data_IF_067343364903
#
_entry.id   IF_067343364903
#
_cell.length_a   1.000
_cell.length_b   1.000
_cell.length_c   1.000
_cell.angle_alpha   90.00
_cell.angle_beta   90.00
_cell.angle_gamma   90.00
#
_symmetry.space_group_name_H-M   'P 1'
#
loop_
_entity.id
_entity.type
_entity.pdbx_description
1 polymer ?
#
# COMPACT_ATOMS: atom_id res chain seq x y z
N UNK A 1 5.82 -15.89 12.75
CA UNK A 1 6.48 -15.25 11.41
C UNK A 1 5.20 -14.30 10.71
N UNK A 2 5.95 -13.50 10.12
CA UNK A 2 4.94 -12.46 9.68
C UNK A 2 4.46 -13.06 8.10
N UNK A 3 2.99 -12.50 8.08
CA UNK A 3 2.38 -13.00 6.91
C UNK A 3 2.49 -12.30 5.98
N UNK A 4 2.57 -12.91 4.70
CA UNK A 4 2.72 -12.24 3.48
C UNK A 4 1.66 -11.23 2.69
N UNK A 5 2.36 -9.81 2.21
CA UNK A 5 1.94 -8.67 1.70
C UNK A 5 1.03 -9.55 0.22
N UNK A 6 0.18 -9.36 0.22
CA UNK A 6 -0.33 -8.82 -1.57
C UNK A 6 0.15 -7.86 -2.13
N UNK A 7 0.54 -7.63 -3.65
CA UNK A 7 0.73 -6.37 -3.76
C UNK A 7 -0.06 -6.37 -5.80
N UNK A 8 -1.32 -5.61 -5.30
CA UNK A 8 -2.12 -5.85 -6.43
C UNK A 8 -2.01 -4.67 -7.25
N UNK A 9 -1.84 -4.88 -8.44
CA UNK A 9 -2.10 -3.72 -9.83
C UNK A 9 -2.92 -4.02 -10.57
N UNK A 10 -4.56 -3.37 -10.99
CA UNK A 10 -5.01 -3.26 -12.43
C UNK A 10 -4.00 -3.41 -13.68
N UNK A 11 -3.16 -3.08 -13.88
CA UNK A 11 -2.01 -2.76 -15.32
C UNK A 11 -0.46 -2.52 -14.50
N UNK A 12 0.60 -3.16 -15.73
CA UNK A 12 1.66 -3.20 -15.95
C UNK A 12 2.11 -1.49 -15.63
N UNK A 13 1.01 -0.35 -16.34
CA UNK A 13 1.65 0.78 -16.08
C UNK A 13 1.89 1.35 -14.73
N UNK A 14 0.96 0.51 -14.12
CA UNK A 14 1.08 1.08 -12.57
C UNK A 14 2.44 0.37 -11.95
N UNK A 15 2.88 -0.18 -12.59
CA UNK A 15 4.61 -0.79 -11.61
C UNK A 15 5.60 0.29 -11.60
N UNK A 16 5.31 1.21 -12.53
CA UNK A 16 6.56 2.32 -12.04
C UNK A 16 6.56 3.36 -10.77
N UNK A 17 5.33 2.82 -9.64
CA UNK A 17 5.17 3.47 -8.78
C UNK A 17 4.70 2.01 -7.51
N UNK A 18 4.31 0.98 -7.82
CA UNK A 18 3.50 0.41 -7.32
C UNK A 18 5.17 -0.38 -6.90
N UNK A 19 6.11 -0.67 -7.63
CA UNK A 19 7.26 -1.11 -7.29
C UNK A 19 7.96 -0.60 -5.93
N UNK A 20 7.80 0.76 -5.57
CA UNK A 20 8.06 1.43 -4.05
C UNK A 20 7.62 0.68 -3.20
N UNK A 21 6.65 0.28 -3.10
CA UNK A 21 5.45 -0.61 -1.96
C UNK A 21 6.57 -1.93 -2.04
N UNK A 22 6.79 -2.44 -3.12
CA UNK A 22 7.71 -3.80 -2.89
C UNK A 22 8.99 -3.70 -2.01
N UNK A 23 10.02 -2.57 -2.86
CA UNK A 23 11.16 -1.69 -2.55
C UNK A 23 11.24 -1.59 -0.25
N UNK A 24 9.80 -0.89 -0.12
CA UNK A 24 9.87 -0.72 1.35
C UNK A 24 9.26 -2.39 2.35
N UNK A 25 8.26 -3.08 1.69
CA UNK A 25 8.75 -3.89 2.18
C UNK A 25 9.20 -5.07 2.62
N UNK A 26 10.00 -5.15 0.98
CA UNK A 26 11.88 -5.80 1.13
C UNK A 26 12.74 -5.05 2.68
N UNK A 27 12.71 -3.71 2.31
CA UNK A 27 13.54 -3.24 3.45
C UNK A 27 13.01 -3.48 5.37
N UNK A 28 11.84 -3.37 4.64
CA UNK A 28 11.14 -4.38 6.17
C UNK A 28 11.00 -5.96 6.67
N UNK A 29 11.68 -6.36 5.70
CA UNK A 29 11.73 -7.63 5.61
C UNK A 29 10.25 -8.35 5.95
N UNK A 30 9.53 -7.87 5.04
CA UNK A 30 7.99 -8.80 4.92
C UNK A 30 7.46 -9.36 3.75
N UNK A 31 7.30 -10.11 3.54
CA UNK A 31 7.48 -11.43 2.28
C UNK A 31 6.15 -10.71 1.80
N UNK A 32 6.37 -10.52 0.30
CA UNK A 32 4.92 -10.28 -0.38
C UNK A 32 5.23 -10.95 -2.20
N UNK A 33 4.28 -10.77 -2.31
CA UNK A 33 4.02 -11.25 -4.09
C UNK A 33 3.26 -10.30 -4.71
N UNK A 34 3.61 -10.29 -6.24
CA UNK A 34 3.21 -8.94 -6.76
C UNK A 34 2.42 -9.67 -8.45
N UNK A 35 1.14 -9.20 -8.03
CA UNK A 35 0.17 -9.64 -9.26
C UNK A 35 -0.28 -8.53 -10.27
N UNK A 36 -0.56 -8.68 -11.58
CA UNK A 36 -1.38 -8.14 -12.29
C UNK A 36 -2.69 -8.76 -12.23
N UNK A 37 -3.60 -8.02 -11.93
CA UNK A 37 -4.82 -8.79 -11.95
C UNK A 37 -6.10 -7.74 -11.87
N UNK A 38 -7.05 -7.52 -13.13
CA UNK A 38 -7.43 -6.57 -13.79
C UNK A 38 -9.45 -6.55 -12.53
N UNK A 39 -9.87 -5.60 -11.96
CA UNK A 39 -11.31 -5.88 -11.65
C UNK A 39 -12.07 -6.11 -12.73
N UNK A 40 -11.75 -5.24 -14.19
CA UNK A 40 -12.58 -5.34 -15.00
C UNK A 40 -12.17 -6.03 -16.10
N UNK A 41 -10.97 -7.02 -16.69
CA UNK A 41 -10.82 -7.36 -17.50
C UNK A 41 -10.56 -8.99 -17.09
N UNK A 42 -10.10 -9.30 -16.22
CA UNK A 42 -10.12 -10.58 -15.36
C UNK A 42 -10.91 -10.87 -14.15
N UNK A 43 -12.44 -10.45 -13.69
CA UNK A 43 -12.53 -10.74 -12.73
C UNK A 43 -13.02 -12.06 -11.95
N UNK A 44 -12.87 -13.01 -12.54
CA UNK A 44 -13.24 -14.44 -12.15
C UNK A 44 -11.39 -14.50 -11.24
N UNK A 45 -10.41 -14.30 -11.78
CA UNK A 45 -8.94 -14.64 -11.41
C UNK A 45 -8.82 -13.89 -9.81
N UNK A 46 -9.04 -12.63 -10.33
CA UNK A 46 -9.33 -11.66 -9.14
C UNK A 46 -10.30 -11.92 -8.07
N UNK A 47 -11.03 -11.98 -8.10
CA UNK A 47 -11.65 -12.32 -7.00
C UNK A 47 -11.40 -13.91 -6.70
N UNK A 48 -11.10 -14.87 -7.18
CA UNK A 48 -10.71 -15.87 -6.59
C UNK A 48 -9.26 -15.80 -6.02
N UNK A 49 -8.42 -14.82 -6.45
CA UNK A 49 -7.14 -14.57 -5.90
C UNK A 49 -7.74 -14.20 -4.19
N UNK A 50 -8.70 -13.11 -4.49
CA UNK A 50 -9.18 -12.33 -2.67
C UNK A 50 -9.70 -13.87 -1.75
N UNK A 51 -10.63 -14.26 -2.61
CA UNK A 51 -11.04 -15.44 -1.54
C UNK A 51 -10.02 -15.93 -1.15
N UNK A 52 -8.86 -16.82 -1.40
CA UNK A 52 -7.73 -17.90 -1.49
C UNK A 52 -7.03 -17.06 -0.62
N UNK A 53 -6.75 -15.98 -0.89
CA UNK A 53 -5.63 -15.09 0.20
C UNK A 53 -5.45 -15.57 1.35
N UNK A 54 -5.99 -15.54 2.49
CA UNK A 54 -5.82 -15.97 3.64
C UNK A 54 -5.82 -17.34 4.04
N UNK A 55 -6.18 -18.37 2.95
CA UNK A 55 -5.63 -19.73 3.41
C UNK A 55 -3.80 -19.64 2.90
N UNK A 56 -3.82 -18.91 1.78
CA UNK A 56 -2.34 -18.77 1.12
C UNK A 56 -1.30 -18.10 1.75
N UNK A 57 -1.85 -17.94 3.09
CA UNK A 57 -0.78 -16.92 4.21
C UNK A 57 -0.53 -15.38 3.47
N UNK A 58 -1.47 -15.27 3.35
CA UNK A 58 -1.70 -13.69 2.84
C UNK A 58 -2.36 -13.10 4.44
N UNK A 59 -1.73 -11.51 4.63
CA UNK A 59 -2.54 -11.05 5.88
C UNK A 59 -3.21 -9.75 5.66
N UNK A 60 -2.29 -8.58 4.57
CA UNK A 60 -2.86 -7.84 3.85
C UNK A 60 -2.80 -7.29 2.25
N UNK A 61 -3.89 -7.34 1.51
CA UNK A 61 -3.78 -6.84 0.44
C UNK A 61 -3.38 -5.61 -0.01
N UNK A 62 -2.41 -4.77 -0.93
CA UNK A 62 -2.19 -3.53 -1.54
C UNK A 62 -3.42 -4.27 -3.05
N UNK A 63 -4.25 -2.60 -3.29
CA UNK A 63 -4.43 -2.71 -4.35
C UNK A 63 -4.07 -1.67 -4.96
N UNK A 64 -3.35 -1.36 -6.09
CA UNK A 64 -3.55 0.03 -7.02
C UNK A 64 -4.16 -0.17 -8.75
N UNK A 65 -4.60 1.06 -8.54
CA UNK A 65 -5.61 1.04 -9.26
C UNK A 65 -5.56 2.44 -9.89
N UNK A 66 -5.81 3.29 -11.34
CA UNK A 66 -6.04 4.35 -11.79
C UNK A 66 -8.03 4.88 -12.30
N UNK A 67 -8.15 5.71 -12.80
CA UNK A 67 -9.37 6.04 -13.29
C UNK A 67 -10.44 5.52 -12.56
N UNK A 68 -11.25 4.36 -13.52
CA UNK A 68 -12.73 3.74 -12.43
C UNK A 68 -11.81 2.79 -11.88
N UNK A 69 -11.35 3.57 -10.34
CA UNK A 69 -10.47 2.49 -9.46
C UNK A 69 -10.90 1.33 -8.65
N UNK A 70 -12.07 0.47 -9.37
CA UNK A 70 -12.77 -0.39 -8.54
C UNK A 70 -11.79 -1.65 -8.32
N UNK A 71 -10.74 -2.05 -8.50
CA UNK A 71 -9.93 -2.94 -7.79
C UNK A 71 -9.70 -3.52 -6.63
N UNK A 72 -9.33 -2.21 -5.81
CA UNK A 72 -9.39 -2.29 -4.09
C UNK A 72 -11.03 -2.85 -3.74
N UNK A 73 -12.05 -1.97 -3.91
CA UNK A 73 -13.35 -2.50 -3.49
C UNK A 73 -13.43 -3.82 -4.22
N UNK A 74 -13.26 -4.14 -5.20
CA UNK A 74 -13.76 -5.70 -5.46
C UNK A 74 -12.84 -6.90 -5.16
N UNK A 75 -11.90 -6.44 -4.33
CA UNK A 75 -10.63 -7.33 -3.68
C UNK A 75 -11.74 -7.54 -2.02
N UNK A 76 -11.91 -5.73 -1.56
CA UNK A 76 -12.93 -6.23 0.03
C UNK A 76 -13.84 -6.78 -0.14
N UNK A 77 -14.67 -7.00 -1.35
CA UNK A 77 -15.66 -7.37 -1.42
C UNK A 77 -15.80 -9.10 -1.61
N UNK A 78 -14.43 -9.76 -1.18
CA UNK A 78 -14.38 -10.94 -1.83
C UNK A 78 -13.14 -11.79 -0.69
N UNK A 79 -13.04 -10.71 0.52
CA UNK A 79 -11.92 -11.22 1.40
C UNK A 79 -12.40 -10.44 2.74
N UNK A 80 -11.87 -11.13 3.69
CA UNK A 80 -11.69 -10.43 5.19
C UNK A 80 -10.38 -9.92 5.84
N UNK A 81 -9.35 -9.95 4.90
CA UNK A 81 -8.34 -9.56 4.81
C UNK A 81 -8.70 -7.91 4.66
N UNK A 82 -7.72 -6.99 5.61
CA UNK A 82 -7.33 -5.32 5.37
C UNK A 82 -6.76 -5.26 3.86
N UNK A 83 -7.76 -4.83 3.40
CA UNK A 83 -7.42 -4.01 1.82
C UNK A 83 -6.98 -2.58 1.91
N UNK A 84 -5.95 -2.36 1.45
CA UNK A 84 -5.31 -1.24 1.00
C UNK A 84 -5.63 -0.24 -0.21
N UNK A 85 -5.89 1.04 -0.57
CA UNK A 85 -6.01 1.23 -1.75
C UNK A 85 -5.51 1.78 -2.19
N UNK A 86 -4.47 2.15 -3.45
CA UNK A 86 -3.69 3.03 -4.01
C UNK A 86 -4.36 3.67 -4.87
N UNK A 87 -5.03 4.67 -5.32
CA UNK A 87 -5.57 5.23 -6.25
C UNK A 87 -4.04 6.30 -6.77
N UNK A 88 -4.67 6.03 -8.25
CA UNK A 88 -2.94 6.45 -9.22
C UNK A 88 -3.14 7.46 -9.84
N UNK A 89 -2.34 8.37 -9.59
CA UNK A 89 -2.26 9.32 -10.50
C UNK A 89 -2.89 9.10 -11.91
N UNK A 90 -3.60 10.16 -12.59
CA UNK A 90 -3.39 9.65 -14.39
C UNK A 90 -4.86 10.23 -14.79
N UNK A 91 -5.57 10.00 -15.89
CA UNK A 91 -6.59 10.30 -16.46
C UNK A 91 -7.36 11.78 -16.54
N UNK A 92 -8.26 12.05 -17.02
CA UNK A 92 -9.17 13.38 -16.82
C UNK A 92 -9.07 14.19 -15.46
N UNK A 93 -9.05 13.64 -14.69
CA UNK A 93 -9.18 14.29 -13.34
C UNK A 93 -7.69 13.91 -12.41
N UNK A 94 -6.83 13.92 -12.92
CA UNK A 94 -5.38 13.74 -12.54
C UNK A 94 -5.65 12.70 -11.60
N UNK A 95 -6.23 11.94 -10.83
CA UNK A 95 -6.29 10.69 -10.23
C UNK A 95 -7.48 11.14 -9.11
N UNK A 96 -8.13 12.20 -8.74
CA UNK A 96 -9.44 12.19 -8.35
C UNK A 96 -10.05 11.45 -8.35
N UNK A 97 -10.39 11.01 -9.25
CA UNK A 97 -11.63 10.25 -10.12
C UNK A 97 -11.37 8.60 -9.14
N UNK A 98 -10.32 8.50 -9.25
CA UNK A 98 -9.31 7.02 -8.85
C UNK A 98 -9.74 6.83 -7.27
N UNK A 99 -9.27 8.08 -6.63
CA UNK A 99 -9.43 8.55 -5.17
C UNK A 99 -10.85 8.38 -4.45
N UNK A 100 -11.97 9.08 -5.38
CA UNK A 100 -12.84 9.01 -4.74
C UNK A 100 -13.46 7.15 -5.16
N UNK A 101 -13.37 6.76 -6.10
CA UNK A 101 -13.67 5.30 -6.28
C UNK A 101 -13.32 4.52 -5.66
N UNK A 102 -11.94 4.97 -4.81
CA UNK A 102 -11.12 3.75 -4.15
C UNK A 102 -11.67 4.29 -2.44
N UNK A 103 -11.91 5.75 -2.20
CA UNK A 103 -12.28 5.75 -0.81
C UNK A 103 -13.65 5.38 -0.60
N UNK A 104 -14.69 5.79 -1.82
CA UNK A 104 -16.36 5.96 -0.94
C UNK A 104 -16.93 4.22 -1.21
N UNK A 105 -16.54 3.76 -0.09
CA UNK A 105 -17.33 2.67 0.35
C UNK A 105 -18.17 2.47 0.61
N UNK A 106 -18.88 1.24 0.52
CA UNK A 106 -20.65 1.27 1.51
C UNK A 106 -19.77 0.08 2.82
N UNK A 107 -20.63 1.13 3.59
CA UNK A 107 -20.91 0.30 5.09
C UNK A 107 -20.53 -1.42 5.26
N UNK A 108 -19.31 -2.33 5.94
CA UNK A 108 -19.63 -3.55 5.87
C UNK A 108 -18.29 -3.67 4.76
N UNK A 109 -17.68 -2.89 3.66
CA UNK A 109 -16.88 -3.50 2.83
C UNK A 109 -15.88 -2.07 2.75
N UNK A 110 -15.32 -2.18 4.09
CA UNK A 110 -14.27 -0.63 3.85
C UNK A 110 -12.93 -1.34 3.49
N UNK A 111 -11.98 -0.11 2.52
CA UNK A 111 -10.89 -0.01 2.04
C UNK A 111 -9.96 0.96 2.84
N UNK A 112 -9.17 0.73 3.37
CA UNK A 112 -7.96 1.73 3.53
C UNK A 112 -7.47 2.36 2.54
N UNK A 113 -7.53 3.38 2.86
CA UNK A 113 -6.89 4.42 1.05
C UNK A 113 -6.05 5.07 1.44
N UNK A 114 -4.68 5.42 0.71
CA UNK A 114 -3.68 6.17 0.86
C UNK A 114 -3.67 6.98 -0.15
N UNK A 115 -2.79 8.22 0.14
CA UNK A 115 -2.43 9.03 -1.21
C UNK A 115 -2.71 9.15 -2.31
N UNK A 116 -2.74 9.70 -3.30
CA UNK A 116 -2.40 9.60 -4.77
C UNK A 116 -0.96 9.08 -4.87
N UNK A 117 -0.74 7.98 -5.58
CA UNK A 117 0.91 6.97 -5.84
C UNK A 117 1.34 7.03 -4.47
N UNK A 118 0.53 6.67 -3.27
CA UNK A 118 1.33 6.35 -2.32
C UNK A 118 1.98 5.29 -1.98
N UNK A 119 2.27 4.28 -2.90
CA UNK A 119 2.40 3.04 -2.56
C UNK A 119 3.37 2.59 -1.64
N UNK A 120 4.40 3.61 -1.32
CA UNK A 120 5.20 3.27 -0.23
C UNK A 120 4.37 3.41 1.00
N UNK A 121 3.58 4.51 1.55
CA UNK A 121 2.93 4.39 2.69
C UNK A 121 1.58 2.99 2.86
N UNK A 122 1.34 2.73 1.52
CA UNK A 122 0.58 1.15 1.92
C UNK A 122 1.02 0.00 2.30
N UNK A 123 2.39 0.28 2.18
CA UNK A 123 3.57 -0.67 2.37
C UNK A 123 3.96 -0.40 3.74
N UNK A 124 3.96 0.63 4.52
CA UNK A 124 3.91 1.42 5.76
C UNK A 124 2.43 0.98 6.71
N UNK A 125 1.39 1.29 6.38
CA UNK A 125 0.30 0.34 7.04
C UNK A 125 -0.10 -0.61 6.79
N UNK A 126 0.49 -1.32 5.86
CA UNK A 126 0.55 -3.18 5.64
C UNK A 126 1.37 -3.52 6.84
N UNK A 127 2.86 -2.95 7.06
CA UNK A 127 3.59 -3.29 7.93
C UNK A 127 3.00 -2.78 9.61
N UNK A 128 2.42 -1.64 9.71
CA UNK A 128 1.98 -1.45 11.04
C UNK A 128 0.64 -2.68 11.37
N UNK A 129 -0.33 -2.77 10.31
CA UNK A 129 -1.04 -3.86 10.42
C UNK A 129 -1.00 -4.94 11.08
N UNK A 130 0.36 -5.81 9.99
CA UNK A 130 1.18 -6.68 10.63
C UNK A 130 1.46 -6.92 11.99
N UNK A 131 2.64 -5.64 12.69
CA UNK A 131 2.99 -5.36 13.19
C UNK A 131 2.32 -5.59 15.12
N UNK A 132 1.06 -5.38 14.52
CA UNK A 132 -0.18 -6.02 16.09
C UNK A 132 0.13 -7.25 16.13
N UNK A 133 0.73 -8.41 15.54
CA UNK A 133 0.89 -9.63 15.75
C UNK A 133 2.00 -9.66 15.25
N UNK A 134 2.93 -9.26 15.88
CA UNK A 134 4.26 -9.44 15.65
C UNK A 134 5.47 -8.37 16.33
N UNK A 135 5.87 -8.87 17.26
CA UNK A 135 6.26 -7.65 18.54
C UNK A 135 7.80 -7.32 17.64
N UNK A 136 8.76 -8.04 16.77
CA UNK A 136 10.03 -7.88 16.45
C UNK A 136 9.84 -6.83 14.88
N UNK A 137 8.85 -6.96 14.07
CA UNK A 137 7.98 -6.11 13.70
C UNK A 137 7.67 -4.73 14.23
N UNK A 138 6.85 -4.61 14.77
CA UNK A 138 6.86 -3.37 15.65
C UNK A 138 7.99 -2.92 16.23
N UNK A 139 8.86 -3.55 16.80
CA UNK A 139 10.26 -2.95 17.27
C UNK A 139 11.14 -2.63 16.22
N UNK A 140 10.59 -2.60 14.96
CA UNK A 140 11.84 -2.77 13.65
C UNK A 140 10.83 -1.27 13.22
N UNK A 141 9.37 -1.11 13.34
CA UNK A 141 8.79 0.18 12.75
C UNK A 141 9.27 1.49 13.87
N UNK A 142 9.40 1.29 15.01
CA UNK A 142 9.91 1.77 15.98
C UNK A 142 11.04 2.45 15.83
N UNK A 143 11.95 1.89 15.42
CA UNK A 143 13.66 1.79 15.12
C UNK A 143 13.51 3.10 13.95
N UNK A 144 12.64 2.52 12.57
CA UNK A 144 12.62 3.20 11.36
C UNK A 144 12.14 5.03 11.89
N UNK A 145 11.11 5.01 13.11
CA UNK A 145 10.38 6.03 13.18
C UNK A 145 11.31 7.29 13.60
N UNK A 146 12.56 6.55 14.49
CA UNK A 146 13.64 6.80 14.87
C UNK A 146 14.46 7.79 14.10
N UNK A 147 14.51 6.36 13.16
CA UNK A 147 15.54 6.54 12.30
C UNK A 147 15.54 8.36 11.22
N UNK A 148 13.78 8.51 10.76
CA UNK A 148 13.25 9.72 10.54
C UNK A 148 13.89 11.07 10.96
N UNK A 149 13.25 10.82 12.52
CA UNK A 149 13.63 12.09 13.25
C UNK A 149 15.04 12.58 13.25
N UNK A 150 16.20 11.84 13.38
CA UNK A 150 17.40 11.95 13.04
C UNK A 150 17.46 12.26 11.88
N UNK A 151 17.36 11.53 10.59
CA UNK A 151 17.46 12.40 9.07
C UNK A 151 17.22 14.00 8.97
N UNK A 152 15.97 14.41 10.10
CA UNK A 152 15.28 15.49 10.21
C UNK A 152 15.89 16.58 11.11
N UNK A 153 16.64 16.09 11.69
CA UNK A 153 17.39 16.97 13.04
C UNK A 153 18.60 17.31 12.01
N UNK A 154 18.78 15.90 11.45
CA UNK A 154 20.53 16.60 10.12
C UNK A 154 20.20 17.64 9.51
N UNK A 155 19.29 17.45 8.75
CA UNK A 155 19.07 18.09 7.41
C UNK A 155 18.80 19.71 8.00
N UNK A 156 18.04 20.15 9.40
CA UNK A 156 17.91 21.01 9.84
C UNK A 156 19.37 21.61 10.84
N UNK A 157 20.05 20.86 11.23
CA UNK A 157 21.28 21.49 11.50
C UNK A 157 22.52 21.71 9.86
N UNK A 158 21.87 21.01 8.86
CA UNK A 158 22.58 21.85 7.89
C UNK A 158 22.15 23.05 7.57
N UNK A 159 20.80 23.48 7.58
CA UNK A 159 19.92 24.60 7.76
C UNK A 159 20.60 25.81 7.95
N UNK A 160 20.62 25.65 9.30
CA UNK A 160 21.58 26.36 10.20
C UNK A 160 22.84 26.76 10.23
N UNK A 161 23.48 25.60 10.01
CA UNK A 161 24.79 26.03 9.29
C UNK A 161 24.86 27.06 8.34
N UNK A 162 24.39 26.76 7.36
CA UNK A 162 24.50 27.52 6.18
C UNK A 162 23.93 29.03 5.92
N UNK A 163 22.46 29.15 7.08
CA UNK A 163 22.26 30.53 7.13
C UNK A 163 23.24 31.12 7.94
N UNK A 164 24.16 30.91 8.97
CA UNK A 164 25.13 31.01 9.75
C UNK A 164 26.25 31.73 8.84
N UNK A 165 26.47 31.18 7.67
CA UNK A 165 27.47 31.63 6.74
C UNK A 165 27.13 32.67 5.49
N UNK A 166 25.60 33.35 5.71
CA UNK A 166 25.17 34.89 4.79
C UNK A 166 25.40 35.76 5.25
#
# INVERSE_FOLDING_TARGET
MVRKVAVIMGSDSDWPVVKGACAQLKALDIPFEAHILSAHRTPAEAAAFAKNAKANGFGVILCAAGMAAHLAGAFGANTTLPVIGIPMKGGAMDGLDALLATVQMPSGIPVATVALNGAKNAAWLAAEILALSDDALAEKLEAERVAMAQQIAAKEEKLQNELNEL
#
